data_IF_362579009397
#
_entry.id   IF_362579009397
#
_cell.length_a   1.000
_cell.length_b   1.000
_cell.length_c   1.000
_cell.angle_alpha   90.00
_cell.angle_beta   90.00
_cell.angle_gamma   90.00
#
_symmetry.space_group_name_H-M   'P 1'
#
loop_
_entity.id
_entity.type
_entity.pdbx_description
1 polymer ?
#
# COMPACT_ATOMS: atom_id res chain seq x y z
N UNK A 1 51.73 -0.04 4.90
CA UNK A 1 50.26 0.44 5.19
C UNK A 1 49.52 -0.74 4.58
N UNK A 2 48.99 -1.44 5.08
CA UNK A 2 47.26 -2.12 4.47
C UNK A 2 46.45 -1.43 4.97
N UNK A 3 45.45 -0.96 3.88
CA UNK A 3 43.97 -0.52 4.07
C UNK A 3 42.99 -1.79 3.65
N UNK A 4 41.87 -1.98 4.35
CA UNK A 4 41.28 -2.64 3.96
C UNK A 4 39.65 -2.07 3.94
N UNK A 5 38.99 -2.17 2.34
CA UNK A 5 37.63 -1.57 2.38
C UNK A 5 36.58 -2.81 2.10
N UNK A 6 36.19 -2.17 3.22
CA UNK A 6 34.46 -3.48 3.30
C UNK A 6 33.55 -2.88 3.55
N UNK A 7 32.72 -3.18 2.65
CA UNK A 7 31.36 -2.67 2.59
C UNK A 7 30.14 -4.12 2.97
N UNK A 8 29.37 -3.56 3.74
CA UNK A 8 28.42 -4.43 4.27
C UNK A 8 26.71 -3.07 5.09
N UNK A 9 25.80 -3.69 4.36
CA UNK A 9 24.71 -2.98 5.62
C UNK A 9 24.74 -2.99 6.84
N UNK A 10 24.91 -3.83 7.24
CA UNK A 10 25.14 -4.14 8.93
C UNK A 10 26.93 -4.68 9.17
N UNK A 11 26.87 -4.44 10.93
CA UNK A 11 28.22 -5.07 11.61
C UNK A 11 28.54 -6.44 11.44
N UNK A 12 27.00 -7.21 11.25
CA UNK A 12 27.10 -8.58 10.80
C UNK A 12 27.11 -8.84 9.56
N UNK A 13 27.15 -8.75 8.61
CA UNK A 13 27.13 -8.47 7.07
C UNK A 13 28.35 -7.86 6.24
N UNK A 14 29.41 -7.66 6.78
CA UNK A 14 30.85 -7.17 5.84
C UNK A 14 31.50 -8.02 5.21
N UNK A 15 31.24 -7.80 3.90
CA UNK A 15 32.02 -8.18 2.65
C UNK A 15 33.31 -7.35 1.97
N UNK A 16 34.45 -7.78 2.43
CA UNK A 16 35.79 -7.68 1.85
C UNK A 16 35.47 -7.00 0.17
N UNK A 17 35.59 -5.70 0.14
CA UNK A 17 35.65 -5.00 -1.10
C UNK A 17 36.94 -5.08 -1.84
N UNK A 18 37.61 -4.28 -0.99
CA UNK A 18 39.32 -4.25 -1.75
C UNK A 18 40.36 -4.36 -0.48
N UNK A 19 41.47 -4.54 -0.75
CA UNK A 19 42.61 -4.53 -0.09
C UNK A 19 43.75 -3.56 -1.04
N UNK A 20 44.37 -2.49 0.03
CA UNK A 20 45.22 -1.93 -0.96
C UNK A 20 46.60 -2.03 0.22
N UNK A 21 47.35 -2.02 -0.49
CA UNK A 21 48.80 -2.05 0.02
C UNK A 21 49.64 -1.71 -0.37
N UNK A 22 50.26 -0.85 0.69
CA UNK A 22 51.24 0.27 0.09
C UNK A 22 52.43 0.15 0.71
N UNK A 23 53.41 0.03 0.74
CA UNK A 23 54.80 -0.19 0.40
C UNK A 23 55.87 1.11 -0.03
N UNK A 24 57.32 0.79 0.87
CA UNK A 24 57.91 2.60 0.33
C UNK A 24 58.41 2.31 -1.54
N UNK A 25 57.99 1.44 -1.94
CA UNK A 25 58.64 1.02 -3.35
C UNK A 25 57.37 0.57 -3.85
N UNK A 26 55.94 -0.05 -3.69
CA UNK A 26 55.14 -0.25 -4.95
C UNK A 26 53.96 -0.51 -3.84
N UNK A 27 52.66 -0.14 -5.34
CA UNK A 27 51.07 -0.21 -4.74
C UNK A 27 50.56 -0.84 -5.59
N UNK A 28 49.84 -1.90 -4.81
CA UNK A 28 49.01 -3.04 -5.07
C UNK A 28 47.53 -3.06 -4.52
N UNK A 29 46.49 -2.92 -5.55
CA UNK A 29 45.05 -2.52 -5.00
C UNK A 29 44.35 -4.37 -5.59
N UNK A 30 44.01 -4.84 -4.57
CA UNK A 30 43.06 -6.25 -4.80
C UNK A 30 41.77 -5.93 -4.57
N UNK A 31 40.90 -6.16 -5.76
CA UNK A 31 39.23 -6.00 -5.52
C UNK A 31 39.14 -7.41 -5.50
N UNK A 32 37.97 -8.10 -4.78
CA UNK A 32 37.80 -9.24 -4.39
C UNK A 32 36.17 -9.18 -5.22
N UNK A 33 35.43 -8.52 -5.60
CA UNK A 33 34.26 -8.82 -6.18
C UNK A 33 34.14 -8.11 -7.53
N UNK A 34 33.52 -8.53 -8.56
CA UNK A 34 33.11 -7.75 -9.74
C UNK A 34 32.96 -6.14 -9.75
N UNK A 35 32.94 -5.74 -10.68
CA UNK A 35 32.45 -4.23 -10.83
C UNK A 35 30.74 -4.81 -10.60
N UNK A 36 30.84 -5.56 -11.63
CA UNK A 36 29.08 -5.84 -11.92
C UNK A 36 28.08 -6.13 -10.81
N UNK A 37 28.58 -7.12 -9.98
CA UNK A 37 27.56 -7.63 -8.84
C UNK A 37 28.10 -6.17 -7.99
N UNK A 38 28.99 -5.65 -7.64
CA UNK A 38 28.71 -4.65 -7.06
C UNK A 38 27.70 -3.62 -7.45
N UNK A 39 27.87 -2.88 -8.75
CA UNK A 39 26.64 -1.77 -9.23
C UNK A 39 25.22 -2.69 -8.61
N UNK A 40 25.45 -4.10 -9.36
CA UNK A 40 24.08 -4.89 -9.18
C UNK A 40 23.69 -4.80 -7.77
N UNK A 41 24.29 -4.94 -6.51
CA UNK A 41 23.87 -5.28 -5.26
C UNK A 41 23.36 -3.86 -4.64
N UNK A 42 24.78 -2.76 -4.94
CA UNK A 42 23.95 -1.24 -5.13
C UNK A 42 22.38 -0.73 -5.17
N UNK A 43 22.24 -1.27 -6.75
CA UNK A 43 21.49 -1.24 -7.14
C UNK A 43 19.64 -2.06 -6.35
N UNK A 44 20.21 -3.45 -6.06
CA UNK A 44 19.24 -3.94 -5.77
C UNK A 44 18.78 -3.14 -4.20
N UNK A 45 20.12 -3.01 -3.92
CA UNK A 45 19.74 -2.21 -2.34
C UNK A 45 19.10 -1.06 -2.42
N UNK A 46 19.00 -0.20 -3.47
CA UNK A 46 18.11 0.83 -3.07
C UNK A 46 16.40 0.50 -3.22
N UNK A 47 15.83 -0.71 -3.60
CA UNK A 47 15.06 -1.44 -3.85
C UNK A 47 14.69 -2.12 -2.78
N UNK A 48 15.27 -2.51 -1.83
CA UNK A 48 15.17 -3.71 -1.20
C UNK A 48 15.19 -3.39 0.39
N UNK A 49 14.35 -3.36 1.37
CA UNK A 49 15.03 -3.33 2.72
C UNK A 49 16.25 -4.00 3.31
N UNK A 50 16.87 -3.02 4.20
CA UNK A 50 18.38 -3.63 4.66
C UNK A 50 18.15 -4.98 5.92
N UNK A 51 18.95 -5.76 5.44
CA UNK A 51 18.80 -7.33 5.85
C UNK A 51 17.40 -8.36 5.43
N UNK A 52 17.03 -7.56 4.11
CA UNK A 52 16.55 -8.65 3.18
C UNK A 52 17.03 -10.07 3.26
N UNK A 53 16.24 -11.04 2.92
CA UNK A 53 14.62 -11.39 3.34
C UNK A 53 14.21 -11.59 4.54
N UNK A 54 15.53 -11.30 5.42
CA UNK A 54 15.21 -11.62 7.06
C UNK A 54 14.75 -10.75 8.24
N UNK A 55 14.61 -8.95 7.29
CA UNK A 55 14.28 -8.32 8.40
C UNK A 55 13.00 -7.86 8.02
N UNK A 56 11.93 -8.39 7.18
CA UNK A 56 10.74 -8.13 6.81
C UNK A 56 9.91 -9.65 6.54
N UNK A 57 8.45 -9.18 6.98
CA UNK A 57 7.81 -10.55 6.99
C UNK A 57 6.91 -11.55 5.59
N UNK A 58 7.45 -12.47 5.56
CA UNK A 58 7.71 -13.56 4.09
C UNK A 58 6.57 -13.44 3.07
N UNK A 59 5.25 -12.19 3.53
CA UNK A 59 4.33 -11.63 2.14
C UNK A 59 5.21 -10.67 1.92
N UNK A 60 5.98 -10.03 2.48
CA UNK A 60 6.63 -8.32 1.85
C UNK A 60 6.92 -8.80 0.14
N UNK A 61 7.81 -9.62 -0.23
CA UNK A 61 8.50 -9.60 -1.16
C UNK A 61 7.00 -9.76 -2.76
N UNK A 62 5.87 -10.92 -2.56
CA UNK A 62 5.10 -10.84 -3.55
C UNK A 62 3.88 -10.22 -3.30
N UNK A 63 3.59 -9.24 -2.04
CA UNK A 63 2.81 -7.95 -2.09
C UNK A 63 3.26 -6.94 -2.95
N UNK A 64 4.62 -6.65 -2.93
CA UNK A 64 5.47 -5.71 -3.39
C UNK A 64 4.96 -6.12 -5.15
N UNK A 65 5.27 -7.03 -5.40
CA UNK A 65 5.28 -7.32 -6.63
C UNK A 65 3.86 -6.84 -7.54
N UNK A 66 2.68 -7.76 -6.57
CA UNK A 66 1.28 -6.93 -7.17
C UNK A 66 0.94 -6.01 -6.79
N UNK A 67 1.63 -5.13 -5.81
CA UNK A 67 1.80 -3.84 -5.47
C UNK A 67 2.21 -2.65 -6.77
N UNK A 68 3.41 -3.20 -7.54
CA UNK A 68 4.26 -2.65 -8.53
C UNK A 68 3.46 -2.85 -9.30
N UNK A 69 2.83 -4.35 -9.95
CA UNK A 69 1.87 -3.74 -11.01
C UNK A 69 0.59 -3.12 -11.19
N UNK A 70 0.27 -3.21 -9.92
CA UNK A 70 -0.73 -2.32 -9.97
C UNK A 70 -0.72 -0.38 -9.67
N UNK A 71 0.29 -0.11 -9.61
CA UNK A 71 0.67 1.11 -9.47
C UNK A 71 1.38 1.29 -10.71
N UNK A 72 1.57 0.22 -11.48
CA UNK A 72 2.05 0.48 -13.12
C UNK A 72 1.34 0.71 -13.87
N UNK A 73 0.05 0.27 -13.50
CA UNK A 73 -1.52 0.20 -14.40
C UNK A 73 -2.27 2.05 -14.19
N UNK A 74 -2.07 1.51 -13.10
CA UNK A 74 -2.54 3.39 -12.54
C UNK A 74 -1.89 4.45 -13.21
N UNK A 75 -0.42 4.30 -13.30
CA UNK A 75 0.70 5.33 -13.94
C UNK A 75 -0.01 5.69 -15.35
N UNK A 76 -0.40 4.48 -16.03
CA UNK A 76 -0.63 3.93 -17.92
C UNK A 76 -2.18 4.99 -17.77
N UNK A 77 -3.13 4.49 -17.21
CA UNK A 77 -4.74 5.54 -16.81
C UNK A 77 -4.41 6.70 -16.98
N UNK A 78 -3.45 6.76 -15.88
CA UNK A 78 -3.63 8.38 -15.44
C UNK A 78 -3.18 9.61 -16.57
N UNK A 79 -2.10 8.91 -17.45
CA UNK A 79 -1.98 9.48 -18.76
C UNK A 79 -3.04 9.62 -19.81
N UNK A 80 -3.70 8.39 -19.80
CA UNK A 80 -5.05 8.44 -20.83
C UNK A 80 -5.92 9.78 -19.89
N UNK A 81 -6.49 9.72 -18.88
CA UNK A 81 -7.29 10.23 -17.78
C UNK A 81 -7.13 11.57 -18.12
N UNK A 82 -5.61 12.11 -18.31
CA UNK A 82 -5.24 13.50 -17.74
C UNK A 82 -5.63 13.97 -18.86
N UNK A 83 -5.21 13.27 -20.40
CA UNK A 83 -4.87 14.00 -21.93
C UNK A 83 -6.52 14.54 -22.05
N UNK A 84 -7.54 13.46 -21.17
CA UNK A 84 -8.87 13.56 -22.10
C UNK A 84 -9.12 14.89 -20.93
N UNK A 85 -9.14 15.04 -19.57
CA UNK A 85 -9.41 16.03 -18.91
C UNK A 85 -8.92 17.50 -19.29
N UNK A 86 -7.55 17.41 -19.59
CA UNK A 86 -6.69 18.79 -20.31
C UNK A 86 -7.65 18.80 -21.50
N UNK A 87 -8.22 18.36 -22.47
CA UNK A 87 -8.80 18.55 -23.55
C UNK A 87 -10.27 19.13 -23.02
N UNK A 88 -11.07 18.67 -21.63
CA UNK A 88 -12.32 18.92 -21.31
C UNK A 88 -12.44 20.58 -20.99
N UNK A 89 -10.82 20.97 -20.41
CA UNK A 89 -10.51 22.17 -20.12
C UNK A 89 -10.51 23.31 -21.22
N UNK A 90 -9.99 22.79 -22.53
CA UNK A 90 -10.27 23.73 -23.69
C UNK A 90 -8.65 23.80 -23.63
N UNK A 91 -7.40 23.28 -22.90
CA UNK A 91 -6.16 23.19 -23.19
C UNK A 91 -6.31 23.14 -24.51
N UNK A 92 -5.66 24.48 -25.29
CA UNK A 92 -5.50 24.40 -27.17
C UNK A 92 -6.87 25.45 -27.57
N UNK A 93 -7.83 25.69 -26.92
CA UNK A 93 -9.16 26.16 -27.21
C UNK A 93 -9.28 27.84 -27.34
N UNK A 94 -8.96 28.52 -28.18
CA UNK A 94 -9.30 30.00 -28.34
C UNK A 94 -9.96 30.35 -27.67
N UNK A 95 -11.33 30.27 -27.14
CA UNK A 95 -12.23 30.32 -26.29
C UNK A 95 -12.03 30.24 -24.77
N UNK A 96 -11.19 29.10 -24.79
CA UNK A 96 -11.00 28.86 -23.12
C UNK A 96 -10.05 30.46 -22.45
N UNK A 97 -10.52 30.22 -21.11
CA UNK A 97 -9.73 31.42 -20.78
C UNK A 97 -9.18 30.91 -19.33
N UNK A 98 -7.63 31.97 -18.92
CA UNK A 98 -6.76 30.97 -18.26
C UNK A 98 -7.41 31.28 -16.87
N UNK A 99 -8.15 32.40 -16.73
CA UNK A 99 -8.84 32.51 -15.39
C UNK A 99 -10.54 31.61 -14.95
N UNK A 100 -10.78 30.92 -16.30
CA UNK A 100 -11.63 29.88 -16.30
C UNK A 100 -11.41 28.52 -15.55
N UNK A 101 -9.93 28.25 -16.43
CA UNK A 101 -9.51 27.06 -16.02
C UNK A 101 -9.19 27.01 -14.74
N UNK A 102 -8.46 28.35 -14.25
CA UNK A 102 -8.20 27.80 -12.59
C UNK A 102 -9.04 27.98 -12.16
N UNK A 103 -10.29 28.68 -11.87
CA UNK A 103 -11.03 28.64 -11.14
C UNK A 103 -11.79 26.80 -11.32
N UNK A 104 -11.85 26.38 -12.39
CA UNK A 104 -12.25 25.17 -12.13
C UNK A 104 -11.26 23.99 -11.41
N UNK A 105 -9.91 24.43 -12.02
CA UNK A 105 -8.88 24.00 -11.02
C UNK A 105 -8.96 24.13 -9.21
N UNK A 106 -9.07 25.15 -8.85
CA UNK A 106 -9.54 25.84 -7.68
C UNK A 106 -10.74 24.89 -7.25
N UNK A 107 -11.81 24.74 -7.75
CA UNK A 107 -13.47 23.96 -7.16
C UNK A 107 -12.29 22.43 -7.03
N UNK A 108 -12.63 22.06 -8.25
CA UNK A 108 -12.16 20.51 -8.20
C UNK A 108 -11.03 20.79 -7.06
N UNK A 109 -10.15 21.18 -6.88
CA UNK A 109 -8.93 20.98 -5.78
C UNK A 109 -9.53 21.22 -4.14
N UNK A 110 -10.03 22.38 -3.64
CA UNK A 110 -10.99 22.61 -2.97
C UNK A 110 -11.81 21.75 -2.33
N UNK A 111 -12.81 21.21 -3.01
CA UNK A 111 -14.05 20.08 -3.03
C UNK A 111 -13.48 18.64 -2.30
N UNK A 112 -12.03 18.00 -3.58
CA UNK A 112 -11.11 16.85 -2.69
C UNK A 112 -10.72 17.07 -1.69
N UNK A 113 -9.85 18.43 -1.44
CA UNK A 113 -9.54 18.63 -0.09
C UNK A 113 -10.48 18.64 1.08
N UNK A 114 -11.57 18.97 1.03
CA UNK A 114 -12.80 19.21 1.98
C UNK A 114 -13.15 17.94 2.11
N UNK A 115 -13.60 17.02 0.98
CA UNK A 115 -14.13 15.76 0.96
C UNK A 115 -12.77 14.63 1.76
N UNK A 116 -11.82 14.99 2.02
CA UNK A 116 -10.74 14.40 2.37
C UNK A 116 -11.05 14.82 3.82
N UNK A 117 -11.00 15.49 4.28
CA UNK A 117 -11.22 16.35 6.09
C UNK A 117 -12.35 15.45 6.49
N UNK A 118 -13.69 15.81 5.54
CA UNK A 118 -14.51 14.90 6.27
C UNK A 118 -14.89 13.39 5.93
N UNK A 119 -13.78 12.96 5.04
CA UNK A 119 -13.60 11.27 5.41
C UNK A 119 -13.18 11.00 6.05
N UNK A 120 -11.59 11.62 6.78
CA UNK A 120 -11.12 11.51 7.89
C UNK A 120 -11.47 11.40 9.22
N UNK A 121 -12.53 12.60 9.61
CA UNK A 121 -13.00 13.19 10.55
C UNK A 121 -14.40 11.33 10.82
N UNK A 122 -15.11 10.97 9.66
CA UNK A 122 -15.93 9.98 9.97
C UNK A 122 -14.99 8.55 10.15
N UNK A 123 -13.80 8.58 9.80
CA UNK A 123 -13.64 6.98 9.05
C UNK A 123 -12.30 6.90 9.94
N UNK A 124 -11.55 7.90 9.82
CA UNK A 124 -10.12 7.43 10.44
C UNK A 124 -9.60 6.56 11.32
N UNK A 125 -10.68 6.41 12.42
CA UNK A 125 -10.26 5.60 13.54
C UNK A 125 -10.51 3.91 13.33
N UNK A 126 -10.69 3.63 11.89
CA UNK A 126 -11.08 1.93 11.49
C UNK A 126 -10.09 1.61 10.28
N UNK A 127 -9.43 3.00 9.41
CA UNK A 127 -8.60 2.53 8.44
C UNK A 127 -7.56 1.56 8.36
N UNK A 128 -6.70 1.52 9.40
CA UNK A 128 -5.46 0.12 10.03
C UNK A 128 -6.28 -0.97 9.99
N UNK A 129 -7.56 -0.95 10.95
CA UNK A 129 -7.79 -2.58 11.63
C UNK A 129 -8.33 -3.68 9.95
N UNK A 130 -8.98 -2.65 9.16
CA UNK A 130 -9.50 -3.57 8.14
C UNK A 130 -8.58 -3.61 6.58
N UNK A 131 -7.13 -3.22 6.68
CA UNK A 131 -6.00 -2.47 6.20
C UNK A 131 -6.66 -3.56 4.47
N UNK A 132 -6.80 -4.39 4.47
CA UNK A 132 -6.80 -5.41 3.11
C UNK A 132 -8.32 -5.00 2.41
N UNK A 133 -9.12 -4.88 3.07
CA UNK A 133 -10.25 -4.03 2.63
C UNK A 133 -10.47 -2.65 1.82
N UNK A 134 -9.94 -1.95 3.00
CA UNK A 134 -9.62 -0.24 2.75
C UNK A 134 -8.82 0.01 1.60
N UNK A 135 -7.73 -1.20 1.28
CA UNK A 135 -7.00 -0.85 0.41
C UNK A 135 -7.68 -1.59 -1.21
N UNK A 136 -8.56 -2.43 -1.37
CA UNK A 136 -9.95 -2.52 -2.56
C UNK A 136 -10.52 -1.39 -2.39
N UNK A 137 -10.73 -0.81 -1.02
CA UNK A 137 -11.89 0.62 -1.53
C UNK A 137 -10.89 1.38 -1.79
N UNK A 138 -10.05 1.69 -1.51
CA UNK A 138 -9.34 2.82 -1.83
C UNK A 138 -8.95 3.27 -3.39
N UNK A 139 -8.49 2.09 -4.04
CA UNK A 139 -7.95 1.85 -4.98
C UNK A 139 -9.15 1.61 -6.21
N UNK A 140 -10.56 1.32 -5.82
CA UNK A 140 -11.91 1.33 -6.67
C UNK A 140 -12.15 3.17 -6.80
N UNK A 141 -12.33 3.62 -5.18
CA UNK A 141 -12.42 4.84 -5.70
C UNK A 141 -11.41 5.75 -6.68
N UNK A 142 -10.33 5.37 -6.64
CA UNK A 142 -9.18 5.82 -7.29
C UNK A 142 -9.76 5.73 -8.20
N UNK A 143 -9.60 4.89 -8.81
CA UNK A 143 -10.45 3.93 -10.69
C UNK A 143 -11.45 4.97 -11.16
N UNK A 144 -12.68 5.08 -9.96
CA UNK A 144 -13.97 6.36 -10.06
C UNK A 144 -13.20 7.37 -10.23
N UNK A 145 -11.97 8.06 -9.42
CA UNK A 145 -11.43 9.10 -9.82
C UNK A 145 -11.51 9.52 -11.55
N UNK A 146 -10.57 8.90 -11.74
CA UNK A 146 -9.33 8.25 -12.92
C UNK A 146 -10.41 8.35 -13.87
N UNK A 147 -11.81 7.62 -13.91
CA UNK A 147 -13.13 7.38 -14.49
C UNK A 147 -14.28 8.79 -14.74
N UNK A 148 -13.66 9.50 -13.87
CA UNK A 148 -14.51 10.91 -14.39
C UNK A 148 -14.13 11.57 -14.72
N UNK A 149 -12.63 11.96 -14.69
CA UNK A 149 -11.50 12.86 -15.92
C UNK A 149 -12.05 11.88 -16.55
N UNK A 150 -12.19 10.67 -17.48
CA UNK A 150 -12.31 10.13 -18.95
C UNK A 150 -13.58 10.84 -19.37
N UNK A 151 -14.58 10.76 -18.36
CA UNK A 151 -16.05 10.81 -18.61
C UNK A 151 -16.54 12.46 -19.12
N UNK A 152 -15.39 13.01 -18.12
CA UNK A 152 -15.88 14.23 -18.31
C UNK A 152 -15.85 15.27 -19.52
N UNK A 153 -15.39 15.35 -20.63
CA UNK A 153 -15.14 15.85 -22.12
C UNK A 153 -17.21 15.49 -22.79
N UNK A 154 -17.34 14.52 -22.37
CA UNK A 154 -18.43 13.79 -22.59
C UNK A 154 -19.86 14.70 -21.72
N UNK A 155 -19.57 15.34 -21.36
CA UNK A 155 -20.81 15.99 -20.57
C UNK A 155 -20.34 17.56 -19.90
N UNK A 156 -20.24 18.48 -21.16
CA UNK A 156 -19.46 20.04 -20.62
C UNK A 156 -20.29 20.83 -19.75
N UNK A 157 -21.54 20.63 -20.10
CA UNK A 157 -22.22 20.96 -19.14
C UNK A 157 -22.43 20.80 -17.83
N UNK A 158 -22.03 19.78 -17.73
CA UNK A 158 -21.82 19.02 -15.96
C UNK A 158 -20.25 18.62 -15.87
N UNK A 159 -19.22 19.16 -16.43
CA UNK A 159 -18.17 18.99 -16.13
C UNK A 159 -17.31 19.80 -15.23
N UNK A 160 -17.47 20.56 -14.25
CA UNK A 160 -17.40 20.95 -13.08
C UNK A 160 -17.63 19.83 -11.96
N UNK A 161 -18.90 19.57 -11.83
CA UNK A 161 -19.57 18.53 -11.29
C UNK A 161 -19.02 17.31 -10.96
N UNK A 162 -18.62 17.06 -12.41
CA UNK A 162 -18.19 14.87 -12.51
C UNK A 162 -16.62 15.17 -12.24
N UNK A 163 -16.09 16.75 -12.51
CA UNK A 163 -14.47 16.51 -12.00
C UNK A 163 -14.60 16.81 -10.31
N UNK A 164 -15.17 17.63 -9.79
CA UNK A 164 -15.32 17.57 -8.25
C UNK A 164 -16.09 16.30 -7.65
N UNK A 165 -16.65 15.43 -8.17
CA UNK A 165 -16.65 14.56 -8.07
C UNK A 165 -15.45 13.49 -7.90
N UNK A 166 -15.10 13.29 -9.03
CA UNK A 166 -13.62 12.58 -9.10
C UNK A 166 -12.23 13.07 -8.38
N UNK A 167 -12.36 14.36 -7.56
CA UNK A 167 -11.35 14.74 -6.52
C UNK A 167 -12.10 14.26 -5.25
N UNK A 168 -12.87 14.34 -5.27
CA UNK A 168 -13.50 13.89 -3.77
C UNK A 168 -13.07 12.03 -3.74
N UNK A 169 -13.19 11.76 -4.86
CA UNK A 169 -12.80 10.43 -5.06
C UNK A 169 -11.77 9.87 -4.36
N UNK A 170 -10.50 10.27 -4.98
CA UNK A 170 -9.40 10.96 -5.40
C UNK A 170 -9.01 11.36 -4.04
N UNK A 171 -9.16 11.95 -3.14
CA UNK A 171 -8.91 12.29 -1.89
C UNK A 171 -9.22 11.30 -0.81
N UNK A 172 -10.64 10.96 -0.80
CA UNK A 172 -10.71 9.32 -0.25
C UNK A 172 -9.52 8.55 -0.27
N UNK A 173 -9.13 8.58 -1.51
CA UNK A 173 -8.38 7.45 -2.02
C UNK A 173 -6.98 8.00 -1.20
N UNK A 174 -6.72 9.09 -1.33
CA UNK A 174 -4.97 9.08 -0.66
C UNK A 174 -5.58 9.56 1.27
N UNK A 175 -6.80 9.07 1.60
CA UNK A 175 -6.64 8.58 3.36
C UNK A 175 -6.59 7.66 3.37
N UNK A 176 -7.82 7.06 2.57
CA UNK A 176 -7.53 5.18 2.70
C UNK A 176 -5.89 4.99 2.39
N UNK A 177 -6.12 4.58 1.36
CA UNK A 177 -4.00 4.19 0.83
C UNK A 177 -3.10 4.80 2.03
N UNK A 178 -3.11 5.82 2.18
CA UNK A 178 -1.96 6.44 3.55
C UNK A 178 -1.83 5.94 4.65
N UNK A 179 -3.18 5.58 4.71
CA UNK A 179 -3.54 4.83 6.57
C UNK A 179 -3.55 3.21 6.17
N UNK A 180 -3.55 2.59 5.64
CA UNK A 180 -3.23 1.09 4.97
C UNK A 180 -1.80 0.81 4.50
N UNK A 181 -1.50 1.72 3.60
CA UNK A 181 0.11 1.53 3.59
C UNK A 181 0.79 2.16 5.09
N UNK A 182 1.05 3.05 5.57
CA UNK A 182 1.29 2.64 7.31
C UNK A 182 1.44 1.77 8.16
N UNK A 183 -0.09 1.17 8.01
CA UNK A 183 -0.18 -0.14 8.67
C UNK A 183 0.65 -1.54 8.39
N UNK A 184 0.85 -1.13 6.90
CA UNK A 184 1.23 -2.35 6.32
C UNK A 184 3.03 -2.63 6.29
N UNK A 185 3.27 -1.24 6.13
CA UNK A 185 4.88 -0.29 6.75
C UNK A 185 4.94 -1.12 8.01
N UNK A 186 4.20 -1.54 9.04
CA UNK A 186 4.37 -1.60 10.48
C UNK A 186 4.37 -3.55 10.41
N UNK A 187 3.70 -4.00 9.58
CA UNK A 187 3.55 -5.11 9.32
C UNK A 187 4.93 -5.99 8.64
N UNK A 188 4.71 -5.57 8.17
CA UNK A 188 6.42 -5.63 7.08
C UNK A 188 7.63 -5.40 8.11
N UNK A 189 7.63 -4.48 9.08
CA UNK A 189 9.13 -4.51 9.81
C UNK A 189 8.96 -5.43 11.04
N UNK A 190 10.07 -6.34 10.73
CA UNK A 190 10.47 -7.45 12.04
C UNK A 190 11.47 -6.77 12.87
N UNK A 191 12.18 -5.37 12.19
CA UNK A 191 13.06 -5.80 12.76
C UNK A 191 13.64 -3.63 13.25
N UNK A 192 12.10 -3.57 13.98
CA UNK A 192 11.92 -2.06 14.14
C UNK A 192 12.53 -1.02 12.86
N UNK A 193 12.39 -1.63 11.00
CA UNK A 193 13.17 -1.07 9.89
C UNK A 193 11.94 -0.28 9.23
N UNK A 194 10.87 0.03 9.97
CA UNK A 194 9.63 0.55 9.15
C UNK A 194 9.49 2.13 8.54
N UNK A 195 10.94 2.35 8.93
CA UNK A 195 11.35 3.70 8.06
C UNK A 195 12.09 3.44 7.21
N UNK A 196 12.99 2.36 6.76
CA UNK A 196 13.68 1.56 6.04
C UNK A 196 13.20 1.24 4.61
N UNK A 197 11.43 0.52 5.32
CA UNK A 197 10.66 -0.47 4.72
C UNK A 197 10.11 1.10 3.39
N UNK A 198 9.51 1.79 4.42
CA UNK A 198 8.45 3.15 3.86
C UNK A 198 9.79 3.81 2.68
N UNK A 199 10.68 4.14 3.21
CA UNK A 199 11.32 4.15 2.13
C UNK A 199 12.12 3.60 0.71
N UNK A 200 12.14 2.27 0.94
CA UNK A 200 12.40 1.26 -0.16
C UNK A 200 10.93 1.54 -1.23
N UNK A 201 9.97 1.10 -0.39
CA UNK A 201 8.30 1.02 -0.85
C UNK A 201 8.56 2.43 -1.72
N UNK A 202 9.05 3.49 -1.23
CA UNK A 202 8.77 5.03 -2.21
C UNK A 202 9.63 4.51 -3.21
N UNK A 203 10.84 4.11 -3.12
CA UNK A 203 11.57 3.72 -4.42
C UNK A 203 10.86 3.12 -5.09
N UNK A 204 10.28 1.72 -5.26
CA UNK A 204 9.72 1.03 -5.68
C UNK A 204 8.37 1.57 -6.61
N UNK A 205 7.55 2.54 -5.97
CA UNK A 205 6.25 3.22 -6.36
C UNK A 205 6.85 4.25 -7.17
N UNK A 206 8.05 5.32 -7.30
CA UNK A 206 8.65 5.76 -7.95
C UNK A 206 9.12 5.19 -9.72
N UNK A 207 9.40 4.25 -9.30
CA UNK A 207 10.28 3.01 -10.54
C UNK A 207 8.83 2.86 -11.37
N UNK A 208 7.79 2.34 -10.79
CA UNK A 208 6.84 1.88 -11.23
C UNK A 208 6.02 3.29 -12.19
N UNK A 209 5.83 4.27 -11.56
CA UNK A 209 5.82 5.56 -11.85
C UNK A 209 5.92 6.15 -13.06
N UNK A 210 7.33 6.27 -12.67
CA UNK A 210 8.17 6.69 -14.57
C UNK A 210 8.13 5.79 -15.33
N UNK A 211 7.89 4.50 -15.43
CA UNK A 211 7.38 3.13 -16.18
C UNK A 211 6.27 3.67 -16.97
N UNK A 212 5.34 3.40 -15.88
CA UNK A 212 3.75 3.76 -16.41
C UNK A 212 3.51 5.16 -16.54
N UNK A 213 4.04 6.44 -16.49
CA UNK A 213 3.98 7.05 -17.32
C UNK A 213 4.86 7.65 -18.86
N UNK A 214 5.63 6.80 -18.76
CA UNK A 214 6.00 6.22 -20.18
C UNK A 214 5.82 5.68 -20.99
N UNK A 215 5.56 4.81 -20.58
CA UNK A 215 4.57 3.37 -21.05
C UNK A 215 2.81 4.28 -21.26
N UNK A 216 2.20 4.78 -20.42
CA UNK A 216 1.03 5.43 -20.41
C UNK A 216 0.90 6.22 -21.62
N UNK A 217 2.31 7.70 -21.72
CA UNK A 217 2.38 8.26 -22.82
C UNK A 217 2.42 8.29 -24.55
N UNK A 218 3.38 6.89 -24.28
CA UNK A 218 3.14 6.23 -25.67
C UNK A 218 2.00 5.39 -26.23
N UNK A 219 0.88 5.05 -25.34
CA UNK A 219 -0.23 4.81 -25.40
C UNK A 219 -1.27 5.72 -26.04
N UNK A 220 -1.02 7.24 -25.28
CA UNK A 220 -1.60 8.52 -25.31
C UNK A 220 -1.71 8.79 -26.77
N UNK A 221 -0.39 8.89 -27.05
CA UNK A 221 0.06 9.21 -28.40
C UNK A 221 -0.38 8.51 -29.81
N UNK A 222 0.05 6.72 -29.43
CA UNK A 222 -0.22 6.26 -30.51
C UNK A 222 -2.07 5.61 -30.63
N UNK A 223 -2.86 6.26 -29.38
CA UNK A 223 -4.32 6.17 -29.44
C UNK A 223 -5.11 7.53 -29.49
N UNK A 224 -3.95 8.37 -29.84
CA UNK A 224 -4.79 9.59 -30.50
C UNK A 224 -5.89 9.76 -31.26
N UNK A 225 -6.83 10.56 -30.84
CA UNK A 225 -7.93 10.53 -32.43
C UNK A 225 -9.08 9.18 -32.27
N UNK A 226 -8.80 8.33 -31.44
CA UNK A 226 -9.14 6.87 -31.51
C UNK A 226 -9.84 6.10 -30.43
N UNK A 227 -11.28 7.25 -29.88
CA UNK A 227 -11.59 7.30 -28.49
C UNK A 227 -12.35 5.77 -28.48
N UNK A 228 -12.58 5.28 -29.23
CA UNK A 228 -12.75 3.17 -28.88
C UNK A 228 -11.62 2.66 -28.18
N UNK A 229 -10.63 2.61 -28.65
CA UNK A 229 -9.33 1.86 -28.25
C UNK A 229 -8.57 2.65 -26.86
N UNK A 230 -8.85 4.41 -26.79
CA UNK A 230 -8.44 4.57 -25.66
C UNK A 230 -9.33 4.11 -24.57
N UNK A 231 -10.79 4.17 -24.50
CA UNK A 231 -12.06 3.56 -23.99
C UNK A 231 -11.50 1.94 -23.22
N UNK A 232 -11.00 1.54 -24.45
CA UNK A 232 -10.79 -0.23 -23.87
C UNK A 232 -9.47 -0.40 -23.56
N UNK A 233 -8.75 0.14 -23.71
CA UNK A 233 -7.39 -0.04 -22.80
C UNK A 233 -7.17 0.58 -21.76
N UNK A 234 -7.90 2.20 -21.30
CA UNK A 234 -8.52 2.64 -19.68
C UNK A 234 -9.57 1.30 -18.86
N UNK A 235 -10.72 0.41 -19.53
CA UNK A 235 -11.37 -0.02 -18.92
C UNK A 235 -10.24 -1.84 -18.65
N UNK A 236 -9.79 -1.88 -19.66
CA UNK A 236 -9.02 -3.30 -19.57
C UNK A 236 -7.72 -3.49 -18.57
N UNK A 237 -7.06 -2.10 -18.67
CA UNK A 237 -5.82 -1.99 -17.90
C UNK A 237 -6.52 -1.64 -16.08
N UNK A 238 -7.72 -1.11 -16.22
CA UNK A 238 -8.81 -0.54 -14.95
C UNK A 238 -9.20 -2.19 -14.18
N UNK A 239 -9.74 -3.36 -14.52
CA UNK A 239 -9.83 -4.46 -14.66
C UNK A 239 -8.50 -5.40 -14.36
N UNK A 240 -7.46 -5.15 -14.72
CA UNK A 240 -6.02 -5.61 -14.49
C UNK A 240 -5.76 -4.94 -13.35
N UNK A 241 -5.73 -3.72 -12.68
CA UNK A 241 -6.04 -2.94 -11.32
C UNK A 241 -6.38 -3.60 -10.28
N UNK A 242 -7.83 -3.59 -10.14
CA UNK A 242 -8.38 -4.04 -9.36
C UNK A 242 -8.04 -5.63 -9.26
N UNK A 243 -7.69 -6.43 -10.39
CA UNK A 243 -7.10 -7.70 -9.89
C UNK A 243 -5.75 -8.01 -9.19
N UNK A 244 -5.07 -7.05 -9.75
CA UNK A 244 -3.46 -7.13 -9.44
C UNK A 244 -3.59 -6.68 -7.60
N UNK A 245 -4.29 -5.42 -7.74
CA UNK A 245 -4.59 -5.06 -5.85
C UNK A 245 -5.21 -6.38 -5.06
N UNK A 246 -6.44 -7.22 -5.78
CA UNK A 246 -6.90 -8.45 -5.16
C UNK A 246 -5.85 -9.45 -4.59
N UNK A 247 -5.48 -9.47 -5.66
CA UNK A 247 -3.87 -10.58 -5.49
C UNK A 247 -3.16 -10.04 -4.76
N UNK A 248 -2.69 -8.38 -4.66
CA UNK A 248 -1.88 -8.24 -3.39
C UNK A 248 -2.42 -8.42 -2.15
N UNK A 249 -3.53 -7.83 -1.97
CA UNK A 249 -4.10 -8.23 -0.69
C UNK A 249 -4.13 -10.25 0.02
N UNK A 250 -4.08 -10.68 -1.04
CA UNK A 250 -4.79 -12.07 -1.03
C UNK A 250 -2.68 -12.47 -0.46
N UNK A 251 -2.26 -12.09 -0.98
CA UNK A 251 -0.96 -12.21 -0.24
C UNK A 251 -0.54 -12.27 1.25
N UNK A 252 -0.90 -11.10 2.05
CA UNK A 252 -1.44 -10.42 2.77
C UNK A 252 -1.41 -11.44 4.06
N UNK A 253 -0.72 -11.58 5.41
CA UNK A 253 -1.51 -12.49 6.44
C UNK A 253 -0.88 -11.83 7.70
N UNK A 254 -1.60 -10.64 7.71
CA UNK A 254 -1.82 -9.88 9.08
C UNK A 254 -1.81 -10.40 10.53
N UNK A 255 -0.97 -9.87 11.12
CA UNK A 255 -1.20 -9.84 12.84
C UNK A 255 -2.08 -9.65 13.76
N UNK A 256 -2.30 -8.61 13.30
CA UNK A 256 -3.44 -7.52 13.84
C UNK A 256 -4.42 -8.44 13.81
N UNK A 257 -5.11 -8.06 15.11
CA UNK A 257 -6.72 -8.64 15.36
C UNK A 257 -7.82 -7.73 14.77
N UNK A 258 -8.59 -7.87 13.93
CA UNK A 258 -9.91 -7.36 13.86
C UNK A 258 -11.16 -7.87 14.23
N UNK A 259 -12.12 -7.57 14.36
CA UNK A 259 -13.39 -8.02 14.39
C UNK A 259 -13.96 -9.42 13.99
N UNK A 260 -13.75 -9.32 13.10
CA UNK A 260 -13.79 -10.73 12.23
C UNK A 260 -12.48 -11.72 11.90
N UNK A 261 -11.55 -11.25 11.98
CA UNK A 261 -9.81 -11.89 12.70
C UNK A 261 -9.91 -12.82 14.26
N UNK A 262 -10.88 -12.02 14.96
CA UNK A 262 -11.35 -12.72 16.41
C UNK A 262 -12.40 -13.71 16.52
N UNK A 263 -13.71 -13.03 15.25
CA UNK A 263 -14.54 -13.59 15.63
C UNK A 263 -13.92 -15.20 14.43
N UNK A 264 -13.44 -15.31 13.82
CA UNK A 264 -12.98 -16.34 12.89
C UNK A 264 -11.82 -17.45 14.22
N UNK A 265 -11.12 -16.69 14.86
CA UNK A 265 -10.01 -17.02 16.13
C UNK A 265 -11.23 -17.73 17.11
N UNK A 266 -12.15 -17.19 17.42
CA UNK A 266 -12.55 -17.80 18.75
C UNK A 266 -13.82 -18.40 18.49
N UNK A 267 -14.14 -18.46 17.01
CA UNK A 267 -15.30 -19.51 16.83
C UNK A 267 -14.08 -20.93 16.61
N UNK A 268 -12.95 -20.96 16.00
CA UNK A 268 -12.58 -22.25 16.27
C UNK A 268 -12.14 -22.43 17.49
N UNK A 269 -11.49 -22.19 18.39
CA UNK A 269 -11.33 -22.17 19.56
C UNK A 269 -12.26 -22.80 20.02
N UNK A 270 -13.45 -22.30 19.87
CA UNK A 270 -14.56 -23.00 21.05
C UNK A 270 -14.87 -23.92 20.47
N UNK A 271 -14.65 -24.46 18.94
CA UNK A 271 -15.09 -26.07 18.31
C UNK A 271 -14.15 -26.95 18.45
N UNK A 272 -12.96 -26.69 18.62
CA UNK A 272 -11.77 -27.53 18.21
C UNK A 272 -10.53 -27.60 19.54
N UNK A 273 -10.34 -26.60 20.35
CA UNK A 273 -9.49 -26.10 20.93
C UNK A 273 -8.46 -25.61 20.74
N UNK A 274 -8.07 -25.31 19.48
CA UNK A 274 -6.97 -25.16 18.92
C UNK A 274 -6.75 -23.61 18.19
N UNK A 275 -6.16 -22.81 18.23
CA UNK A 275 -5.76 -21.64 17.64
C UNK A 275 -4.76 -21.58 16.27
N UNK A 276 -5.27 -20.91 15.82
CA UNK A 276 -5.59 -20.91 13.94
C UNK A 276 -3.92 -19.75 13.76
N UNK A 277 -3.18 -20.53 13.34
CA UNK A 277 -1.87 -19.41 12.78
C UNK A 277 -2.77 -18.03 11.89
N UNK A 278 -2.02 -16.62 11.58
CA UNK A 278 -2.29 -15.56 11.01
C UNK A 278 -2.16 -15.93 9.75
N UNK A 279 -1.39 -16.92 8.80
CA UNK A 279 -1.88 -17.65 7.84
C UNK A 279 -3.23 -18.39 7.50
N UNK A 280 -3.59 -19.25 8.41
CA UNK A 280 -4.90 -19.99 8.47
C UNK A 280 -5.96 -18.92 8.20
N UNK A 281 -6.04 -17.59 9.25
CA UNK A 281 -6.91 -16.94 9.31
C UNK A 281 -7.61 -16.34 8.27
N UNK A 282 -5.78 -15.54 7.61
CA UNK A 282 -6.10 -15.00 6.11
C UNK A 282 -6.90 -15.73 4.98
N UNK A 283 -6.81 -16.58 4.73
CA UNK A 283 -7.47 -17.87 4.00
C UNK A 283 -9.35 -17.89 4.12
N UNK A 284 -9.28 -16.91 5.54
CA UNK A 284 -10.92 -17.45 5.90
C UNK A 284 -11.61 -16.24 6.05
N UNK A 285 -10.50 -15.35 6.26
CA UNK A 285 -11.14 -13.85 6.18
C UNK A 285 -11.96 -13.32 4.96
N UNK A 286 -12.43 -12.32 4.53
CA UNK A 286 -13.38 -11.90 3.43
C UNK A 286 -12.48 -10.54 3.39
N UNK A 287 -12.40 -9.82 1.92
CA UNK A 287 -11.51 -9.23 1.90
C UNK A 287 -12.12 -8.04 1.50
N UNK A 288 -13.53 -8.36 0.78
CA UNK A 288 -14.65 -7.13 0.26
C UNK A 288 -15.62 -6.70 1.58
N UNK A 289 -16.11 -5.39 1.21
CA UNK A 289 -16.60 -4.66 2.23
C UNK A 289 -18.08 -5.10 2.77
N UNK A 290 -18.23 -5.31 3.72
CA UNK A 290 -19.75 -5.91 3.91
C UNK A 290 -20.68 -5.86 3.15
N UNK A 291 -21.29 -4.91 2.86
CA UNK A 291 -22.17 -4.72 1.69
C UNK A 291 -21.93 -4.89 0.49
N UNK A 292 -20.96 -5.45 -0.20
CA UNK A 292 -20.42 -6.41 -1.09
C UNK A 292 -20.80 -8.00 -0.97
N UNK A 293 -20.51 -8.17 0.46
CA UNK A 293 -20.27 -9.30 1.42
C UNK A 293 -21.84 -10.02 1.50
N UNK A 294 -22.96 -9.00 1.41
CA UNK A 294 -24.35 -9.84 1.67
C UNK A 294 -24.69 -10.87 1.47
N UNK A 295 -24.25 -11.13 -0.07
CA UNK A 295 -24.22 -12.79 -0.25
C UNK A 295 -22.97 -13.70 0.41
N UNK A 296 -22.56 -13.63 0.79
CA UNK A 296 -21.97 -14.41 2.13
C UNK A 296 -22.58 -14.93 3.56
N UNK A 297 -22.73 -13.78 3.66
CA UNK A 297 -23.61 -13.58 5.58
C UNK A 297 -24.39 -14.62 5.67
N UNK A 298 -24.84 -16.06 5.12
CA UNK A 298 -25.51 -16.90 5.38
C UNK A 298 -24.99 -18.08 6.05
N UNK A 299 -23.25 -18.17 6.63
CA UNK A 299 -22.82 -18.85 7.47
C UNK A 299 -22.10 -19.01 8.64
N UNK A 300 -22.45 -17.04 8.89
CA UNK A 300 -22.06 -17.11 10.79
C UNK A 300 -22.99 -17.21 11.33
N UNK A 301 -23.12 -18.42 12.15
CA UNK A 301 -24.08 -18.44 13.09
C UNK A 301 -23.42 -18.26 14.36
N UNK A 302 -23.67 -16.50 14.86
CA UNK A 302 -23.78 -15.77 16.20
C UNK A 302 -24.00 -16.67 17.07
N UNK A 303 -22.94 -17.33 17.76
CA UNK A 303 -23.12 -18.02 18.86
C UNK A 303 -23.10 -16.82 19.95
N UNK A 304 -24.09 -15.97 19.80
CA UNK A 304 -23.73 -14.99 21.32
C UNK A 304 -23.85 -16.18 22.62
N UNK A 305 -22.76 -16.27 22.92
CA UNK A 305 -22.60 -17.36 24.21
C UNK A 305 -21.43 -15.93 24.75
N UNK A 306 -22.24 -14.97 25.59
CA UNK A 306 -21.51 -14.47 27.19
C UNK A 306 -20.58 -15.10 27.83
N UNK A 307 -18.91 -14.28 26.98
CA UNK A 307 -17.68 -14.87 27.68
C UNK A 307 -17.67 -14.19 28.55
N UNK A 308 -18.15 -14.26 29.95
CA UNK A 308 -17.55 -13.60 31.42
C UNK A 308 -15.89 -14.05 31.33
N UNK A 309 -15.30 -13.41 30.52
CA UNK A 309 -13.67 -13.02 30.95
C UNK A 309 -13.75 -12.00 32.57
N UNK A 310 -13.31 -12.45 33.42
CA UNK A 310 -13.24 -12.37 34.98
C UNK A 310 -13.33 -10.93 35.23
N UNK A 311 -13.44 -10.31 36.37
CA UNK A 311 -14.18 -8.82 36.60
C UNK A 311 -12.49 -8.05 36.83
N UNK A 312 -12.04 -7.71 35.61
CA UNK A 312 -11.05 -6.70 35.63
C UNK A 312 -10.47 -5.77 34.60
N UNK A 313 -10.67 -4.43 34.76
CA UNK A 313 -11.28 -3.84 33.50
C UNK A 313 -9.87 -3.79 32.46
N UNK A 314 -10.79 -3.66 31.29
CA UNK A 314 -9.92 -4.14 29.85
C UNK A 314 -8.88 -3.34 29.42
N UNK A 315 -7.74 -3.34 29.95
CA UNK A 315 -6.83 -2.67 29.36
C UNK A 315 -5.78 -3.79 28.19
N UNK A 316 -5.64 -3.37 27.32
CA UNK A 316 -4.51 -4.34 26.34
C UNK A 316 -4.12 -5.62 26.73
N UNK A 317 -4.99 -6.70 26.22
CA UNK A 317 -4.46 -7.91 26.34
C UNK A 317 -3.53 -8.53 25.40
N UNK A 318 -2.04 -8.14 25.38
CA UNK A 318 -0.74 -8.09 24.80
C UNK A 318 -1.25 -10.17 24.96
N UNK A 319 -1.41 -10.84 24.01
CA UNK A 319 -1.21 -12.52 23.95
C UNK A 319 0.29 -12.25 23.75
N UNK A 320 0.99 -12.38 24.47
CA UNK A 320 2.27 -13.34 24.28
C UNK A 320 2.23 -14.59 24.17
N UNK A 321 2.18 -15.58 23.18
CA UNK A 321 2.74 -16.77 22.99
C UNK A 321 3.67 -17.03 23.55
N UNK A 322 4.19 -17.58 25.11
CA UNK A 322 5.41 -18.34 24.89
C UNK A 322 4.97 -19.37 25.47
N UNK A 323 5.61 -20.26 25.47
CA UNK A 323 4.80 -21.91 25.36
C UNK A 323 4.48 -22.32 26.80
N UNK A 324 3.20 -23.08 26.48
CA UNK A 324 2.55 -23.96 27.33
C UNK A 324 2.77 -23.64 28.77
N UNK A 325 2.11 -22.66 29.37
CA UNK A 325 1.44 -22.40 31.12
C UNK A 325 0.71 -20.97 30.90
N UNK A 326 -0.48 -20.90 31.21
CA UNK A 326 -1.28 -19.52 31.41
C UNK A 326 -0.93 -19.68 32.90
N UNK A 327 0.16 -18.91 33.17
CA UNK A 327 0.57 -18.13 34.57
C UNK A 327 -0.30 -17.20 34.59
N UNK A 328 -1.39 -16.74 35.27
CA UNK A 328 -2.04 -15.84 35.73
C UNK A 328 -1.81 -15.23 37.21
N UNK A 329 -0.15 -14.46 37.10
CA UNK A 329 0.45 -13.95 38.35
C UNK A 329 -0.21 -12.84 38.57
N UNK A 330 -0.64 -12.62 39.55
CA UNK A 330 -1.75 -11.50 40.31
C UNK A 330 -0.44 -10.62 40.96
N UNK A 331 0.54 -9.70 40.38
CA UNK A 331 1.08 -8.80 41.72
C UNK A 331 1.14 -7.23 41.05
N UNK A 332 0.22 -6.44 41.08
CA UNK A 332 0.08 -5.18 40.76
C UNK A 332 1.45 -4.55 40.69
N UNK A 333 2.07 -3.93 39.70
CA UNK A 333 2.91 -2.74 39.33
C UNK A 333 2.39 -1.88 37.95
N UNK A 334 2.37 -0.94 38.45
CA UNK A 334 1.80 0.10 36.89
C UNK A 334 3.10 0.08 36.20
N UNK A 335 2.19 -0.11 34.49
CA UNK A 335 2.91 0.43 33.46
C UNK A 335 3.17 1.34 32.83
N UNK A 336 3.84 2.27 33.58
CA UNK A 336 4.50 3.46 33.34
C UNK A 336 4.65 3.48 31.45
N UNK A 337 4.09 3.73 30.73
CA UNK A 337 4.20 4.27 28.88
C UNK A 337 3.12 4.12 28.32
N UNK A 338 1.94 5.50 28.48
CA UNK A 338 1.40 6.15 27.61
C UNK A 338 0.81 7.28 28.10
N UNK A 339 1.71 8.48 27.26
CA UNK A 339 1.94 9.65 27.35
C UNK A 339 3.16 10.22 26.32
N UNK A 340 1.85 10.95 25.60
CA UNK A 340 2.23 11.74 24.38
C UNK A 340 1.76 11.03 22.90
#
# INVERSE_FOLDING_TARGET
>A
MIMEEWNGSSSTKLSKTAVLTVSSSSFSLQRYDSRFNEVSRRILEAFVPEGFPTSVTPDYAPFQIWDSLQGLSTYIRTMLSTQALLSAIGVGEKSATVIGATFQWFLRDFTGMLGGILFTFYQGSNLDSNAKMWRLVADLMNDLGMLMDLVSPLFPSAFIFIVCLGSISRSFTGVASGATRAALTQHFSLQNNAADISAKEGSQETVATMAGMVLGMLLAHITMGQPLIIWFSFLSLTVFHMYANYKAVCCLSLTTLNKQRCSILLQHFMKSGQVLSPQQVSKLEHILPVWASSWYSKTSKLTHKKIHLGDGPLCCARFLLQGSEILADGEGRSCQYCTA
#
